data_IF_592342605843
#
_entry.id   IF_592342605843
#
_cell.length_a   1.000
_cell.length_b   1.000
_cell.length_c   1.000
_cell.angle_alpha   90.00
_cell.angle_beta   90.00
_cell.angle_gamma   90.00
#
_symmetry.space_group_name_H-M   'P 1'
#
loop_
_entity.id
_entity.type
_entity.pdbx_description
1 polymer ?
#
# COMPACT_ATOMS: atom_id res chain seq x y z
N UNK A 1 -69.66 -16.86 -21.09
CA UNK A 1 -70.08 -16.09 -19.17
C UNK A 1 -68.46 -16.12 -19.10
N UNK A 2 -67.69 -15.08 -19.79
CA UNK A 2 -67.84 -13.80 -19.78
C UNK A 2 -67.38 -13.45 -18.96
N UNK A 3 -66.33 -12.51 -19.59
CA UNK A 3 -65.50 -11.36 -18.30
C UNK A 3 -64.43 -11.73 -16.94
N UNK A 4 -63.77 -11.61 -16.56
CA UNK A 4 -63.23 -10.21 -16.34
C UNK A 4 -61.23 -10.10 -16.76
N UNK A 5 -60.99 -9.82 -17.53
CA UNK A 5 -59.58 -9.12 -17.71
C UNK A 5 -59.48 -7.64 -16.95
N UNK A 6 -58.48 -7.59 -15.75
CA UNK A 6 -57.94 -6.88 -15.03
C UNK A 6 -56.87 -6.80 -15.04
N UNK A 7 -56.05 -5.83 -16.30
CA UNK A 7 -54.82 -5.38 -16.43
C UNK A 7 -54.18 -5.17 -14.82
N UNK A 8 -53.25 -5.79 -14.43
CA UNK A 8 -52.55 -5.06 -13.48
C UNK A 8 -50.70 -4.16 -14.01
N UNK A 9 -50.78 -3.52 -14.04
CA UNK A 9 -49.68 -2.23 -14.75
C UNK A 9 -48.19 -2.81 -14.69
N UNK A 10 -48.01 -3.66 -15.53
CA UNK A 10 -46.22 -3.69 -14.84
C UNK A 10 -45.53 -1.74 -14.64
N UNK A 11 -44.43 -1.62 -13.93
CA UNK A 11 -43.71 -0.55 -13.38
C UNK A 11 -42.41 -1.42 -13.97
N UNK A 12 -41.66 -0.74 -14.63
CA UNK A 12 -40.53 -1.17 -14.88
C UNK A 12 -39.24 -0.90 -14.17
N UNK A 13 -39.16 -1.34 -12.86
CA UNK A 13 -38.31 -0.97 -12.35
C UNK A 13 -36.47 -1.60 -12.33
N UNK A 14 -36.17 -0.60 -12.75
CA UNK A 14 -34.94 0.16 -13.01
C UNK A 14 -33.48 -1.21 -12.59
N UNK A 15 -33.07 -1.67 -14.08
CA UNK A 15 -31.98 -2.34 -14.20
C UNK A 15 -30.58 -0.97 -14.20
N UNK A 16 -30.06 -0.78 -12.80
CA UNK A 16 -29.14 -0.11 -12.35
C UNK A 16 -28.18 -1.17 -12.71
N UNK A 17 -27.29 -1.17 -13.77
CA UNK A 17 -25.73 -1.66 -13.86
C UNK A 17 -25.20 -0.31 -13.13
N UNK A 18 -24.18 -0.46 -11.94
CA UNK A 18 -23.05 0.10 -11.67
C UNK A 18 -22.20 0.10 -13.38
N UNK A 19 -22.42 1.07 -13.61
CA UNK A 19 -21.31 1.97 -15.09
C UNK A 19 -20.46 2.48 -14.01
N UNK A 20 -19.51 3.42 -13.99
CA UNK A 20 -18.80 4.57 -14.10
C UNK A 20 -17.72 5.05 -13.01
N UNK A 21 -16.91 4.39 -12.84
CA UNK A 21 -15.76 5.08 -11.51
C UNK A 21 -14.13 4.48 -11.61
N UNK A 22 -14.46 4.33 -13.02
CA UNK A 22 -12.82 3.35 -13.39
C UNK A 22 -11.39 4.38 -14.00
N UNK A 23 -12.47 5.96 -13.98
CA UNK A 23 -11.24 6.96 -14.68
C UNK A 23 -10.60 7.68 -13.90
N UNK A 24 -11.50 8.31 -12.82
CA UNK A 24 -10.90 9.28 -11.84
C UNK A 24 -9.64 8.42 -10.79
N UNK A 25 -10.01 6.91 -10.65
CA UNK A 25 -8.58 6.04 -9.72
C UNK A 25 -7.33 6.42 -10.27
N UNK A 26 -6.95 6.22 -11.63
CA UNK A 26 -6.00 6.18 -12.43
C UNK A 26 -5.28 7.05 -12.16
N UNK A 27 -6.15 8.22 -12.39
CA UNK A 27 -4.97 9.68 -12.20
C UNK A 27 -4.72 10.03 -10.98
N UNK A 28 -5.33 9.41 -9.78
CA UNK A 28 -4.98 9.57 -8.43
C UNK A 28 -3.57 8.73 -8.38
N UNK A 29 -4.06 6.93 -8.77
CA UNK A 29 -2.58 6.22 -8.61
C UNK A 29 -1.23 7.04 -9.16
N UNK A 30 -1.52 7.14 -10.21
CA UNK A 30 -0.11 7.75 -10.98
C UNK A 30 0.64 9.16 -10.11
N UNK A 31 -0.34 10.00 -9.66
CA UNK A 31 -0.09 11.31 -8.27
C UNK A 31 0.64 10.51 -7.35
N UNK A 32 0.08 9.18 -6.95
CA UNK A 32 0.72 8.68 -5.42
C UNK A 32 1.98 8.32 -6.37
N UNK A 33 2.23 7.45 -7.18
CA UNK A 33 3.21 6.90 -7.78
C UNK A 33 4.88 7.77 -8.17
N UNK A 34 4.20 8.51 -8.56
CA UNK A 34 5.25 10.33 -8.48
C UNK A 34 5.60 10.70 -7.63
N UNK A 35 4.93 10.98 -5.92
CA UNK A 35 5.47 11.17 -4.76
C UNK A 35 6.26 10.12 -4.49
N UNK A 36 6.06 8.62 -4.25
CA UNK A 36 6.55 7.66 -3.92
C UNK A 36 7.94 7.68 -4.50
N UNK A 37 7.80 7.83 -6.40
CA UNK A 37 9.47 8.12 -6.63
C UNK A 37 10.78 8.84 -6.12
N UNK A 38 9.57 10.30 -5.65
CA UNK A 38 10.21 11.57 -5.52
C UNK A 38 11.17 11.09 -4.40
N UNK A 39 10.23 10.16 -3.27
CA UNK A 39 10.44 10.03 -2.03
C UNK A 39 11.76 9.27 -1.59
N UNK A 40 11.81 8.11 -2.44
CA UNK A 40 12.94 7.45 -2.90
C UNK A 40 13.88 7.69 -3.43
N UNK A 41 13.65 8.44 -4.34
CA UNK A 41 15.04 9.65 -4.53
C UNK A 41 15.39 10.47 -3.05
N UNK A 42 14.58 11.27 -2.65
CA UNK A 42 15.28 11.79 -1.55
C UNK A 42 16.15 10.90 -0.64
N UNK A 43 15.28 10.36 -0.33
CA UNK A 43 15.93 8.51 0.52
C UNK A 43 17.02 8.02 -0.47
N UNK A 44 17.55 8.03 -1.63
CA UNK A 44 18.69 7.59 -1.54
C UNK A 44 20.06 8.86 -2.20
N UNK A 45 19.63 9.79 -1.96
CA UNK A 45 20.20 11.18 -1.94
C UNK A 45 20.68 10.84 -0.83
N UNK A 46 20.01 10.92 0.67
CA UNK A 46 20.74 11.46 1.52
C UNK A 46 21.36 10.05 2.09
N UNK A 47 20.70 8.76 1.40
CA UNK A 47 22.14 7.77 1.84
C UNK A 47 23.68 7.85 1.10
N UNK A 48 23.60 8.54 -0.27
CA UNK A 48 25.12 8.52 -0.60
C UNK A 48 25.40 9.86 0.03
N UNK A 49 25.15 10.89 0.25
CA UNK A 49 25.44 12.10 0.49
C UNK A 49 26.06 12.05 2.32
N UNK A 50 25.16 11.42 3.06
CA UNK A 50 26.05 10.79 4.43
C UNK A 50 26.68 9.32 4.40
N UNK A 51 27.03 9.11 3.26
CA UNK A 51 27.60 7.20 3.44
C UNK A 51 26.68 6.53 4.28
N UNK A 52 25.64 6.64 3.95
CA UNK A 52 24.95 5.99 5.48
C UNK A 52 24.41 4.35 4.94
N UNK A 53 24.68 3.87 4.33
CA UNK A 53 24.71 2.55 3.45
C UNK A 53 26.03 2.42 2.72
N UNK A 54 26.46 0.97 2.67
CA UNK A 54 27.88 0.55 2.10
C UNK A 54 27.24 -0.68 1.49
N UNK A 55 28.13 -0.80 0.44
CA UNK A 55 28.44 -2.31 0.10
C UNK A 55 28.77 -3.35 1.52
N UNK A 56 27.88 -4.75 1.09
CA UNK A 56 28.11 -5.73 2.37
C UNK A 56 27.42 -5.27 3.37
N UNK A 57 27.12 -4.00 3.92
CA UNK A 57 26.12 -3.52 5.16
C UNK A 57 24.92 -4.71 5.46
N UNK A 58 25.01 -4.80 6.52
CA UNK A 58 23.63 -5.41 7.27
C UNK A 58 22.91 -4.47 8.06
N UNK A 59 21.76 -3.75 7.46
CA UNK A 59 20.87 -3.26 8.07
C UNK A 59 19.55 -3.82 8.75
N UNK A 60 19.28 -3.40 10.30
CA UNK A 60 18.36 -3.63 10.82
C UNK A 60 17.07 -2.69 11.07
N UNK A 61 15.99 -2.90 10.50
CA UNK A 61 15.02 -1.51 10.83
C UNK A 61 14.01 -2.29 11.61
N UNK A 62 13.72 -1.21 12.50
CA UNK A 62 12.74 -1.37 14.12
C UNK A 62 11.50 -0.48 13.51
N UNK A 63 10.70 -1.75 13.44
CA UNK A 63 9.28 -1.38 12.62
C UNK A 63 8.45 -1.50 13.75
N UNK A 64 8.15 -0.48 14.35
CA UNK A 64 7.13 -0.01 15.49
C UNK A 64 5.10 -0.31 15.44
N UNK A 65 4.97 -0.57 13.76
CA UNK A 65 3.61 -0.58 13.10
C UNK A 65 2.98 0.56 12.52
N UNK A 66 4.01 2.08 12.71
CA UNK A 66 4.25 3.38 12.66
C UNK A 66 3.85 3.32 10.70
N UNK A 67 3.00 3.41 10.18
CA UNK A 67 3.69 4.35 8.76
C UNK A 67 4.69 4.97 8.04
N UNK A 68 5.42 5.59 8.84
CA UNK A 68 7.14 5.76 8.83
C UNK A 68 8.04 4.52 8.76
N UNK A 69 8.13 3.82 9.94
CA UNK A 69 8.88 2.44 9.43
C UNK A 69 8.66 1.35 8.42
N UNK A 70 7.28 1.41 8.64
CA UNK A 70 6.43 0.25 7.19
C UNK A 70 7.22 1.42 6.20
N UNK A 71 7.19 2.51 5.63
CA UNK A 71 7.09 3.11 4.44
C UNK A 71 8.83 3.05 4.10
N UNK A 72 9.50 3.33 5.29
CA UNK A 72 11.30 3.10 5.02
C UNK A 72 11.38 1.57 4.87
N UNK A 73 11.03 0.96 5.31
CA UNK A 73 11.57 -0.11 5.14
C UNK A 73 11.16 -1.27 3.55
N UNK A 74 9.86 -0.35 2.82
CA UNK A 74 9.55 -0.61 1.83
C UNK A 74 10.59 0.23 0.37
N UNK A 75 11.01 1.30 0.98
CA UNK A 75 11.77 2.09 0.29
C UNK A 75 12.99 1.40 0.35
N UNK A 76 13.77 0.43 1.36
CA UNK A 76 15.09 0.36 1.39
C UNK A 76 14.72 -1.64 0.50
N UNK A 77 13.72 -1.83 1.09
CA UNK A 77 13.68 -3.29 -0.21
C UNK A 77 13.38 -2.64 -1.34
N UNK A 78 12.78 -2.05 -1.84
CA UNK A 78 12.54 -1.49 -3.26
C UNK A 78 14.24 -0.52 -3.68
N UNK A 79 15.28 0.15 -2.93
CA UNK A 79 16.64 0.29 -3.12
C UNK A 79 17.67 -1.15 -3.30
N UNK A 80 16.90 -2.46 -2.39
CA UNK A 80 17.67 -3.42 -3.01
C UNK A 80 18.07 -4.08 -3.92
N UNK A 81 16.52 -3.89 -4.54
CA UNK A 81 16.34 -4.42 -6.13
C UNK A 81 16.77 -3.46 -7.23
N UNK A 82 17.10 -2.76 -6.92
CA UNK A 82 17.49 -1.48 -8.20
C UNK A 82 18.90 -0.74 -8.19
N UNK A 83 19.26 -0.57 -6.55
CA UNK A 83 20.83 0.37 -6.65
C UNK A 83 21.71 -0.90 -6.72
N UNK A 84 23.13 -0.40 -7.11
CA UNK A 84 23.86 -0.93 -7.46
C UNK A 84 24.87 -1.24 -5.90
N UNK A 85 24.32 -1.22 -5.32
CA UNK A 85 25.07 -1.59 -3.77
C UNK A 85 24.24 -2.66 -3.26
N UNK A 86 25.02 -3.78 -3.04
CA UNK A 86 24.46 -5.04 -2.14
C UNK A 86 24.58 -4.62 -0.59
N UNK A 87 23.41 -4.74 -0.43
CA UNK A 87 23.16 -4.92 1.59
C UNK A 87 21.85 -5.71 1.69
N UNK A 88 21.83 -5.80 2.96
CA UNK A 88 21.20 -6.84 3.44
C UNK A 88 19.91 -5.94 4.35
N UNK A 89 18.81 -6.05 4.17
CA UNK A 89 18.11 -5.55 4.88
C UNK A 89 17.28 -6.75 6.26
N UNK A 90 16.95 -6.51 7.53
CA UNK A 90 16.19 -7.28 8.48
C UNK A 90 15.25 -5.89 8.63
N UNK A 91 13.81 -6.78 9.63
CA UNK A 91 13.19 -6.02 10.46
C UNK A 91 12.51 -6.58 11.78
N UNK A 92 12.88 -5.71 12.66
CA UNK A 92 12.38 -6.22 13.88
C UNK A 92 11.29 -5.38 14.55
N UNK A 93 10.51 -6.12 15.55
CA UNK A 93 9.40 -5.08 16.18
C UNK A 93 9.80 -5.66 17.87
N UNK A 94 9.44 -4.42 18.48
CA UNK A 94 9.60 -4.68 20.17
C UNK A 94 8.70 -4.93 20.43
N UNK A 95 8.26 -6.04 21.33
CA UNK A 95 7.09 -6.27 21.99
C UNK A 95 6.87 -5.70 23.19
N UNK A 96 6.04 -4.87 23.01
CA UNK A 96 5.61 -3.88 24.41
C UNK A 96 4.90 -4.41 25.66
N UNK A 97 5.09 -5.75 25.44
CA UNK A 97 4.38 -6.39 26.81
C UNK A 97 3.02 -6.22 27.15
N UNK A 98 2.33 -5.46 26.81
CA UNK A 98 0.92 -5.03 26.51
C UNK A 98 0.02 -6.29 26.47
N UNK A 99 -0.99 -6.40 27.29
CA UNK A 99 -2.09 -7.54 26.62
C UNK A 99 -2.90 -6.98 25.32
N UNK A 100 -2.55 -6.06 25.43
CA UNK A 100 -3.68 -5.91 23.92
C UNK A 100 -2.53 -6.43 22.94
N UNK A 101 -1.38 -6.25 22.68
CA UNK A 101 -0.37 -6.49 21.38
C UNK A 101 -0.49 -7.92 21.14
N UNK A 102 -1.15 -8.27 19.80
CA UNK A 102 -1.09 -9.40 19.02
C UNK A 102 -0.42 -9.52 18.18
N UNK A 103 1.15 -9.70 17.82
CA UNK A 103 2.53 -9.48 17.21
C UNK A 103 1.64 -10.72 15.53
N UNK A 104 0.65 -11.53 16.10
CA UNK A 104 0.24 -12.19 14.77
C UNK A 104 0.19 -11.78 13.54
N UNK A 105 0.70 -12.48 12.49
CA UNK A 105 -0.21 -11.80 11.06
C UNK A 105 -1.93 -11.60 10.84
N UNK A 106 -2.40 -10.80 10.63
CA UNK A 106 -3.22 -10.23 10.26
C UNK A 106 -3.62 -11.44 8.93
N UNK A 107 -4.54 -12.02 9.49
CA UNK A 107 -5.01 -13.06 8.71
C UNK A 107 -6.22 -12.60 7.70
N UNK A 108 -5.77 -12.98 6.34
CA UNK A 108 -6.76 -12.36 5.05
C UNK A 108 -8.18 -12.90 5.36
#
# INVERSE_FOLDING_TARGET
>A
GDEKRSNQRQLPSSSSKPSSSKSSKKSRQKKIQSKLKKLCGTVGKAIADFDMIREGDSILVGVSGGKDSLTLLDILLAKQKKAPINFRVAACTVDPQAPEYDPSPLVD
#
